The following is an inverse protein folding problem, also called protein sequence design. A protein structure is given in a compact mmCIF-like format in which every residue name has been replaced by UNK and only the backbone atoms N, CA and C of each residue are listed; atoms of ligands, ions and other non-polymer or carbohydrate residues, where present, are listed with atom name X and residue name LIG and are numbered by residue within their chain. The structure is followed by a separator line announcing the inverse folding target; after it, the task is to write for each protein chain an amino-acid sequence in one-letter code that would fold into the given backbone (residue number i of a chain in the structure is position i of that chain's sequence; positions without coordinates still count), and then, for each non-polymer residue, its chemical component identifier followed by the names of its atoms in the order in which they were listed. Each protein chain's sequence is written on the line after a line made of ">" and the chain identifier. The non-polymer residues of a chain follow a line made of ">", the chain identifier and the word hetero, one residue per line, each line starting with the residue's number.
data_IF_186503889620
#
_entry.id   IF_186503889620
#
_cell.length_a   1.000
_cell.length_b   1.000
_cell.length_c   1.000
_cell.angle_alpha   90.00
_cell.angle_beta   90.00
_cell.angle_gamma   90.00
#
_symmetry.space_group_name_H-M   'P 1'
#
loop_
_entity.id
_entity.type
_entity.pdbx_description
1 polymer ?
#
# COMPACT_ATOMS: atom_id res chain seq x y z
N UNK A 1 27.40 59.01 54.29
CA UNK A 1 26.23 58.80 54.46
C UNK A 1 25.21 58.16 53.20
N UNK A 2 24.47 57.34 53.30
CA UNK A 2 23.73 56.18 52.82
C UNK A 2 22.86 56.57 51.52
N UNK A 3 23.03 56.25 50.23
CA UNK A 3 22.22 56.37 49.05
C UNK A 3 21.92 55.21 48.64
N UNK A 4 20.90 54.33 48.84
CA UNK A 4 20.85 52.56 48.25
C UNK A 4 20.06 53.20 46.67
N UNK A 5 20.63 52.63 45.80
CA UNK A 5 19.87 52.47 44.44
C UNK A 5 19.46 50.91 44.01
N UNK A 6 18.21 51.13 43.65
CA UNK A 6 18.14 49.59 43.61
C UNK A 6 18.54 48.95 41.98
N UNK A 7 19.26 48.07 42.13
CA UNK A 7 19.64 47.59 40.67
C UNK A 7 18.26 46.62 40.47
N UNK A 8 17.50 46.60 39.30
CA UNK A 8 16.30 46.20 38.83
C UNK A 8 17.00 45.46 36.92
N UNK A 9 17.16 43.89 37.88
CA UNK A 9 17.37 42.86 36.82
C UNK A 9 16.02 42.92 36.06
N UNK A 10 15.95 43.52 34.98
CA UNK A 10 15.23 42.30 34.18
C UNK A 10 16.06 41.94 32.94
N UNK A 11 15.52 40.53 33.38
CA UNK A 11 16.06 39.02 32.57
C UNK A 11 14.99 39.34 31.65
N UNK A 12 16.25 39.40 30.34
CA UNK A 12 15.96 39.65 29.13
C UNK A 12 15.69 37.60 28.87
N UNK A 13 14.77 36.81 28.75
CA UNK A 13 14.42 36.16 28.14
C UNK A 13 14.62 35.87 27.05
N UNK A 14 16.17 34.92 26.66
CA UNK A 14 16.41 34.40 24.67
C UNK A 14 15.49 33.65 24.50
N UNK A 15 14.51 33.65 23.83
CA UNK A 15 13.35 32.58 22.95
C UNK A 15 14.58 32.19 22.00
N UNK A 16 15.44 31.21 22.28
CA UNK A 16 15.76 29.90 21.08
C UNK A 16 14.49 29.29 20.22
N UNK A 17 13.94 30.37 19.29
CA UNK A 17 12.91 29.68 18.26
C UNK A 17 13.71 28.34 17.66
N UNK A 18 13.57 27.65 18.01
CA UNK A 18 14.24 26.14 17.24
C UNK A 18 13.57 26.25 15.98
N UNK A 19 13.64 26.55 14.66
CA UNK A 19 13.07 26.33 13.35
C UNK A 19 13.60 24.75 13.01
N UNK A 20 12.01 23.61 13.42
CA UNK A 20 12.75 22.63 12.17
C UNK A 20 12.18 22.82 11.00
N UNK A 21 12.94 23.22 10.14
CA UNK A 21 13.41 22.99 9.25
C UNK A 21 12.49 21.18 9.19
N UNK A 22 11.07 21.02 8.78
CA UNK A 22 11.32 19.70 8.61
C UNK A 22 11.12 19.59 6.62
N UNK A 23 12.78 18.78 6.43
CA UNK A 23 12.93 19.00 5.04
C UNK A 23 11.57 17.96 4.91
N UNK A 24 10.77 18.96 3.68
CA UNK A 24 9.72 18.29 3.15
C UNK A 24 10.56 17.86 1.84
N UNK A 25 10.98 16.53 1.38
CA UNK A 25 11.40 16.40 0.04
C UNK A 25 10.52 16.31 -0.64
N UNK A 26 10.12 17.52 -1.16
CA UNK A 26 9.02 17.88 -2.54
C UNK A 26 9.73 16.61 -3.66
N UNK A 27 8.56 15.64 -3.48
CA UNK A 27 9.18 14.82 -4.86
C UNK A 27 8.81 15.79 -6.02
N UNK A 28 9.80 16.81 -6.37
CA UNK A 28 9.27 17.16 -8.32
C UNK A 28 9.10 15.76 -9.02
N UNK A 29 8.40 15.73 -9.21
CA UNK A 29 8.21 14.55 -10.40
C UNK A 29 8.38 15.18 -11.28
N UNK A 30 10.11 15.31 -12.29
CA UNK A 30 10.66 15.68 -13.17
C UNK A 30 10.11 14.62 -13.88
N UNK A 31 8.81 15.26 -15.30
CA UNK A 31 7.91 14.83 -15.88
C UNK A 31 8.68 14.07 -17.34
N UNK A 32 10.01 14.22 -17.28
CA UNK A 32 10.75 13.57 -18.41
C UNK A 32 11.09 12.66 -19.04
N UNK A 33 10.46 11.01 -17.41
CA UNK A 33 10.36 10.31 -18.11
C UNK A 33 8.83 8.98 -17.98
N UNK A 34 8.16 9.32 -19.25
CA UNK A 34 7.05 8.69 -19.29
C UNK A 34 6.74 7.22 -19.33
N UNK A 35 6.15 6.67 -19.15
CA UNK A 35 5.59 5.40 -19.16
C UNK A 35 5.08 5.19 -20.55
N UNK A 36 5.66 4.37 -21.52
CA UNK A 36 5.50 4.10 -22.50
C UNK A 36 4.32 3.93 -23.20
N UNK A 37 3.13 4.14 -23.82
CA UNK A 37 2.14 3.71 -24.50
C UNK A 37 2.08 2.35 -25.20
N UNK A 38 3.09 1.48 -25.82
CA UNK A 38 3.25 0.22 -26.01
C UNK A 38 3.79 -0.41 -25.27
N UNK A 39 2.61 -1.26 -24.49
CA UNK A 39 2.90 -2.14 -23.49
C UNK A 39 4.23 -3.14 -23.71
N UNK A 40 4.78 -3.53 -25.34
CA UNK A 40 5.93 -3.89 -25.58
C UNK A 40 7.32 -3.75 -24.39
N UNK A 41 7.60 -2.19 -24.27
CA UNK A 41 8.19 -1.25 -23.75
C UNK A 41 8.09 -1.35 -22.26
N UNK A 42 6.88 -1.71 -21.53
CA UNK A 42 6.83 -1.15 -20.42
C UNK A 42 7.70 -2.18 -19.58
N UNK A 43 8.32 -3.34 -19.60
CA UNK A 43 9.25 -4.12 -19.42
C UNK A 43 10.27 -3.53 -19.34
N UNK A 44 11.34 -3.22 -20.79
CA UNK A 44 12.43 -2.05 -20.39
C UNK A 44 12.01 -0.74 -20.16
N UNK A 45 10.91 -0.82 -19.85
CA UNK A 45 11.33 0.67 -19.12
C UNK A 45 11.19 0.95 -17.82
N UNK A 46 10.59 0.22 -17.30
CA UNK A 46 10.54 -0.41 -15.80
C UNK A 46 12.19 -0.65 -15.12
N UNK A 47 12.88 -1.80 -16.18
CA UNK A 47 14.04 -1.98 -15.98
C UNK A 47 14.69 -0.36 -15.74
N UNK A 48 14.51 0.08 -16.99
CA UNK A 48 15.25 1.61 -16.88
C UNK A 48 15.22 2.81 -15.71
N UNK A 49 13.98 2.51 -15.32
CA UNK A 49 13.75 3.36 -14.27
C UNK A 49 14.24 2.76 -12.83
N UNK A 50 13.65 1.76 -12.31
CA UNK A 50 14.27 0.59 -11.37
C UNK A 50 15.02 -0.07 -11.49
N UNK A 51 16.38 0.64 -11.81
CA UNK A 51 17.83 0.46 -11.44
C UNK A 51 18.29 -0.24 -10.31
N UNK A 52 19.30 -1.47 -10.35
CA UNK A 52 20.06 -2.09 -9.20
C UNK A 52 20.42 -0.97 -7.59
N UNK A 53 20.61 -1.18 -6.94
CA UNK A 53 20.55 -0.41 -5.29
C UNK A 53 22.02 -0.30 -5.88
N UNK A 54 22.86 -0.58 -6.26
CA UNK A 54 24.27 -0.20 -6.71
C UNK A 54 24.31 1.19 -7.57
N UNK A 55 23.63 0.86 -8.43
CA UNK A 55 23.45 1.91 -9.37
C UNK A 55 22.85 3.52 -9.26
N UNK A 56 22.07 3.41 -7.76
CA UNK A 56 20.87 4.22 -7.59
C UNK A 56 21.29 5.19 -6.40
N UNK A 57 22.29 4.12 -5.25
CA UNK A 57 22.65 4.51 -3.85
C UNK A 57 22.77 5.83 -3.43
N UNK A 58 23.28 6.50 -4.56
CA UNK A 58 23.87 7.97 -4.37
C UNK A 58 22.52 8.92 -4.11
N UNK A 59 21.23 8.94 -4.78
CA UNK A 59 19.90 9.76 -4.80
C UNK A 59 19.15 8.96 -3.65
N UNK A 60 19.10 7.76 -3.50
CA UNK A 60 17.90 7.45 -2.50
C UNK A 60 17.89 7.75 -0.64
N UNK A 61 17.38 7.78 -0.26
CA UNK A 61 17.13 8.36 0.50
C UNK A 61 17.93 7.39 1.94
N UNK A 62 18.58 8.22 2.21
CA UNK A 62 19.71 7.70 3.47
C UNK A 62 19.82 6.08 3.88
N UNK A 63 18.38 6.28 4.86
CA UNK A 63 18.19 5.38 5.80
C UNK A 63 17.77 4.07 5.03
N UNK A 64 17.06 4.61 3.70
CA UNK A 64 17.33 3.13 2.58
C UNK A 64 18.23 2.47 2.88
N UNK A 65 19.28 3.87 2.30
CA UNK A 65 21.01 3.21 1.59
C UNK A 65 21.46 2.55 2.90
N UNK A 66 21.76 2.88 4.69
CA UNK A 66 21.62 2.27 5.69
C UNK A 66 21.54 0.56 5.99
N UNK A 67 19.61 0.80 5.35
CA UNK A 67 19.00 -0.21 5.62
C UNK A 67 19.49 -1.65 4.76
N UNK A 68 19.77 -1.27 3.26
CA UNK A 68 20.11 -2.06 2.31
C UNK A 68 21.48 -2.88 2.31
N UNK A 69 22.31 -2.23 3.53
CA UNK A 69 24.12 -2.23 3.27
C UNK A 69 24.13 -3.47 4.01
N UNK A 70 23.56 -4.24 4.88
CA UNK A 70 23.74 -5.48 5.55
C UNK A 70 22.26 -6.59 5.93
N UNK A 71 21.42 -6.62 4.91
CA UNK A 71 20.00 -6.85 5.06
C UNK A 71 19.95 -8.41 5.98
N UNK A 72 19.11 -8.51 6.84
CA UNK A 72 19.10 -9.75 8.04
C UNK A 72 18.09 -10.81 7.08
N UNK A 73 18.19 -12.58 7.30
CA UNK A 73 16.92 -13.18 6.97
C UNK A 73 16.39 -13.99 7.91
N UNK A 74 14.66 -13.70 8.30
CA UNK A 74 14.70 -14.92 8.87
C UNK A 74 13.67 -15.72 8.19
N UNK A 75 13.61 -17.10 8.75
CA UNK A 75 13.04 -18.11 8.16
C UNK A 75 11.71 -18.43 8.85
N UNK A 76 10.51 -18.54 8.62
CA UNK A 76 9.30 -19.24 8.93
C UNK A 76 8.80 -20.14 8.34
N UNK A 77 8.69 -21.65 8.76
CA UNK A 77 8.08 -22.61 8.67
C UNK A 77 7.11 -23.69 9.46
N UNK A 78 6.52 -23.99 9.19
CA UNK A 78 5.24 -24.36 10.16
C UNK A 78 5.68 -25.29 10.35
N UNK A 79 6.22 -26.43 9.77
CA UNK A 79 7.17 -27.63 10.24
C UNK A 79 8.14 -27.04 11.07
N UNK A 80 8.88 -26.10 11.71
CA UNK A 80 9.86 -26.39 12.45
C UNK A 80 11.12 -26.13 11.63
N UNK A 81 11.57 -26.03 10.51
CA UNK A 81 13.28 -26.20 9.73
C UNK A 81 13.20 -24.33 9.54
N UNK A 82 12.28 -23.57 10.36
CA UNK A 82 12.90 -22.24 9.98
C UNK A 82 13.02 -21.70 11.75
N UNK A 83 13.53 -20.35 11.64
CA UNK A 83 13.51 -19.59 12.81
C UNK A 83 12.15 -19.71 13.69
N UNK A 84 10.92 -19.62 13.03
CA UNK A 84 9.75 -19.59 13.82
C UNK A 84 8.96 -20.10 12.65
N UNK A 85 7.62 -20.56 13.45
CA UNK A 85 6.71 -21.30 12.88
C UNK A 85 5.42 -20.35 12.13
N UNK A 86 5.33 -19.18 13.17
CA UNK A 86 4.26 -18.23 12.77
C UNK A 86 5.00 -16.78 11.81
N UNK A 87 4.20 -16.21 11.23
CA UNK A 87 4.86 -14.80 10.44
C UNK A 87 4.69 -14.00 11.73
N UNK A 88 4.14 -13.98 12.81
CA UNK A 88 3.62 -13.33 13.88
C UNK A 88 4.39 -13.20 15.01
N UNK A 89 5.57 -14.33 14.74
CA UNK A 89 6.33 -14.41 16.04
C UNK A 89 8.07 -13.93 15.29
N UNK A 90 7.85 -14.05 13.85
CA UNK A 90 9.11 -13.47 13.12
C UNK A 90 9.12 -11.87 13.31
N UNK A 91 7.66 -11.67 12.96
CA UNK A 91 7.80 -9.79 13.31
C UNK A 91 8.21 -9.43 14.51
N UNK A 92 7.59 -10.04 15.63
CA UNK A 92 7.95 -9.76 16.87
C UNK A 92 9.53 -9.59 17.22
N UNK A 93 10.22 -10.62 16.73
CA UNK A 93 11.34 -10.78 17.13
C UNK A 93 12.08 -9.80 16.51
N UNK A 94 12.00 -8.78 14.94
CA UNK A 94 12.35 -7.37 15.05
C UNK A 94 11.99 -6.26 15.99
N UNK A 95 13.61 -5.83 16.17
CA UNK A 95 13.46 -4.56 17.27
C UNK A 95 12.52 -3.41 16.53
N UNK A 96 11.94 -2.52 17.50
CA UNK A 96 11.45 -1.16 16.97
C UNK A 96 12.66 -0.74 16.58
N UNK A 97 12.37 0.76 16.05
CA UNK A 97 13.18 1.47 15.27
C UNK A 97 14.59 0.68 14.42
N UNK A 98 14.22 -0.49 14.09
CA UNK A 98 14.64 -1.54 12.74
C UNK A 98 15.51 -0.79 11.78
N UNK A 99 16.69 -0.76 11.66
CA UNK A 99 17.44 0.47 10.72
C UNK A 99 18.02 -0.79 9.28
N UNK A 100 17.90 -1.95 9.61
CA UNK A 100 18.08 -3.04 8.44
C UNK A 100 16.94 -3.34 7.86
N UNK A 101 17.01 -4.30 6.55
CA UNK A 101 16.11 -4.32 5.74
C UNK A 101 15.90 -6.05 5.93
N UNK A 102 15.15 -6.37 6.44
CA UNK A 102 14.64 -7.65 7.30
C UNK A 102 13.76 -8.48 5.93
N UNK A 103 14.16 -9.50 5.47
CA UNK A 103 13.81 -10.61 4.87
C UNK A 103 13.00 -11.51 5.51
N UNK A 104 11.74 -11.84 5.83
CA UNK A 104 11.10 -13.04 6.20
C UNK A 104 10.67 -13.69 4.96
N UNK A 105 11.69 -14.76 5.45
CA UNK A 105 11.72 -15.74 3.95
C UNK A 105 10.62 -17.14 4.25
N UNK A 106 9.02 -16.90 3.91
CA UNK A 106 7.80 -17.54 4.43
C UNK A 106 7.89 -18.64 3.43
N UNK A 107 7.84 -20.23 4.00
CA UNK A 107 7.84 -21.10 3.01
C UNK A 107 6.37 -21.21 3.05
N UNK A 108 5.88 -21.69 1.51
CA UNK A 108 5.12 -22.62 1.07
C UNK A 108 3.76 -22.99 2.41
N UNK A 109 2.65 -22.65 2.52
CA UNK A 109 1.58 -23.14 3.55
C UNK A 109 0.90 -22.21 3.60
N UNK A 110 -0.66 -22.67 4.16
CA UNK A 110 -1.45 -21.94 4.97
C UNK A 110 -1.49 -21.11 6.42
N UNK A 111 -1.09 -20.19 6.42
CA UNK A 111 -0.92 -19.19 7.85
C UNK A 111 -2.70 -18.92 7.87
N UNK A 112 -3.42 -19.44 9.04
CA UNK A 112 -4.36 -18.63 9.77
C UNK A 112 -3.54 -17.76 10.46
N UNK A 113 -3.05 -16.19 10.34
CA UNK A 113 -3.12 -15.25 11.27
C UNK A 113 -3.62 -14.28 10.73
N UNK A 114 -3.21 -13.41 11.77
CA UNK A 114 -3.77 -11.57 11.70
C UNK A 114 -2.64 -11.03 12.00
N UNK A 115 -1.84 -10.34 10.64
CA UNK A 115 -0.68 -10.05 11.00
C UNK A 115 -0.79 -8.25 10.85
N UNK A 116 -0.17 -8.13 11.93
CA UNK A 116 0.47 -6.22 11.99
C UNK A 116 2.04 -6.08 11.48
N UNK A 117 2.31 -5.70 10.33
CA UNK A 117 3.37 -4.60 10.39
C UNK A 117 3.48 -3.42 11.25
N UNK A 118 4.12 -3.19 12.10
CA UNK A 118 3.87 -2.29 12.79
C UNK A 118 4.63 -0.77 12.30
N UNK A 119 3.88 0.11 12.60
CA UNK A 119 5.52 1.22 12.16
C UNK A 119 6.58 1.76 12.69
N UNK A 120 5.97 1.27 13.76
CA UNK A 120 8.06 1.46 14.27
C UNK A 120 8.75 0.45 13.84
N UNK A 121 8.89 -0.76 12.98
CA UNK A 121 9.23 -1.14 12.44
C UNK A 121 9.60 -1.63 10.91
N UNK A 122 10.20 -0.48 10.76
CA UNK A 122 10.56 -0.02 9.13
C UNK A 122 11.34 -0.97 8.16
N UNK A 123 11.59 -1.28 6.97
CA UNK A 123 12.02 -1.89 5.95
C UNK A 123 12.35 -3.72 6.09
N UNK A 124 11.11 -4.04 6.49
CA UNK A 124 10.73 -5.23 6.78
C UNK A 124 10.24 -5.49 5.20
N UNK A 125 10.41 -7.03 4.94
CA UNK A 125 10.25 -7.82 3.83
C UNK A 125 9.02 -9.13 3.98
N UNK A 126 7.90 -9.20 3.34
CA UNK A 126 7.51 -10.25 3.34
C UNK A 126 7.68 -11.29 2.04
N UNK A 127 8.38 -12.37 1.88
CA UNK A 127 8.83 -13.23 0.54
C UNK A 127 8.84 -14.32 0.62
N UNK A 128 7.71 -14.78 -0.24
CA UNK A 128 7.51 -16.28 -0.77
C UNK A 128 8.30 -17.19 -2.47
N UNK A 129 8.24 -18.03 -2.43
CA UNK A 129 9.05 -18.39 -3.42
C UNK A 129 7.19 -18.38 -4.65
N UNK A 130 7.96 -18.18 -5.45
CA UNK A 130 6.98 -17.98 -6.58
C UNK A 130 6.20 -19.42 -6.99
N UNK A 131 6.66 -20.25 -7.09
CA UNK A 131 6.50 -21.47 -6.97
C UNK A 131 5.72 -21.99 -5.97
N UNK A 132 5.43 -21.67 -4.63
CA UNK A 132 4.82 -22.08 -3.88
C UNK A 132 4.60 -20.80 -2.48
N UNK A 133 3.68 -20.48 -3.26
CA UNK A 133 3.45 -18.88 -2.24
C UNK A 133 2.57 -19.13 -0.82
N UNK A 134 2.84 -18.50 -0.01
CA UNK A 134 2.76 -18.99 1.37
C UNK A 134 1.21 -18.20 1.12
N UNK A 135 -0.13 -18.81 1.67
CA UNK A 135 -1.45 -18.05 2.31
C UNK A 135 -1.53 -17.74 3.20
N UNK A 136 -1.84 -16.12 3.32
CA UNK A 136 -2.05 -15.90 4.47
C UNK A 136 -3.54 -15.43 4.79
N UNK A 137 -4.41 -16.10 5.56
CA UNK A 137 -5.77 -16.25 5.94
C UNK A 137 -5.91 -15.81 7.34
N UNK A 138 -7.27 -15.07 7.44
CA UNK A 138 -7.77 -14.98 9.00
C UNK A 138 -9.37 -14.12 8.77
N UNK A 139 -9.70 -14.11 9.78
CA UNK A 139 -11.74 -14.52 9.88
C UNK A 139 -11.74 -13.14 10.34
N UNK A 140 -11.05 -12.22 9.81
CA UNK A 140 -11.35 -10.29 10.10
C UNK A 140 -12.56 -10.10 9.02
N UNK A 141 -13.73 -9.41 9.96
CA UNK A 141 -14.50 -8.66 9.22
C UNK A 141 -14.92 -7.22 10.00
N UNK A 142 -15.47 -6.86 9.05
CA UNK A 142 -15.86 -5.25 9.83
C UNK A 142 -17.07 -5.05 10.87
N UNK A 143 -17.80 -5.79 10.86
CA UNK A 143 -18.81 -6.45 11.88
C UNK A 143 -17.90 -6.45 13.24
N UNK A 144 -16.84 -7.22 12.92
CA UNK A 144 -16.14 -7.94 14.32
C UNK A 144 -15.36 -6.65 14.90
N UNK A 145 -14.63 -6.13 13.76
CA UNK A 145 -12.96 -5.18 13.91
C UNK A 145 -13.42 -3.77 13.47
N UNK A 146 -14.33 -3.21 12.64
CA UNK A 146 -14.45 -2.24 11.89
C UNK A 146 -13.72 -2.91 10.83
N UNK A 147 -13.98 -2.17 9.40
CA UNK A 147 -13.42 -2.35 8.01
C UNK A 147 -11.07 -1.70 8.37
N UNK A 148 -11.05 -0.82 9.04
CA UNK A 148 -9.57 -0.47 9.41
C UNK A 148 -8.81 -1.72 9.43
N UNK A 149 -9.34 -2.37 10.70
CA UNK A 149 -8.75 -3.76 11.39
C UNK A 149 -9.42 -4.65 10.99
N UNK A 150 -10.19 -5.09 10.27
CA UNK A 150 -10.59 -6.37 9.14
C UNK A 150 -9.52 -7.09 8.30
N UNK A 151 -8.14 -6.13 8.09
CA UNK A 151 -7.23 -6.41 7.81
C UNK A 151 -6.80 -7.98 8.28
N UNK A 152 -6.41 -8.81 6.91
CA UNK A 152 -5.74 -10.27 7.17
C UNK A 152 -4.24 -9.80 7.55
N UNK A 153 -3.87 -8.71 6.53
CA UNK A 153 -2.53 -8.33 6.94
C UNK A 153 -2.19 -6.61 6.76
N UNK A 154 -2.20 -6.14 7.74
CA UNK A 154 -1.99 -4.84 8.41
C UNK A 154 -0.90 -4.11 8.32
N UNK A 155 -0.58 -3.36 7.69
CA UNK A 155 0.74 -2.92 7.09
C UNK A 155 0.68 -1.06 6.96
N UNK A 156 1.48 -0.94 8.71
CA UNK A 156 1.92 0.66 9.02
C UNK A 156 3.51 0.81 8.63
N UNK A 157 4.49 -0.07 8.31
CA UNK A 157 5.90 0.34 8.25
C UNK A 157 5.93 0.44 6.99
N UNK A 158 6.39 1.96 7.19
CA UNK A 158 7.14 2.89 5.96
C UNK A 158 8.66 1.59 4.95
N UNK A 159 8.05 1.69 3.97
CA UNK A 159 9.56 0.75 2.93
C UNK A 159 9.29 -0.32 3.26
N UNK A 160 8.00 -0.90 3.60
CA UNK A 160 7.74 -2.47 3.22
C UNK A 160 7.42 -2.55 2.03
N UNK A 161 8.17 -4.58 1.72
CA UNK A 161 7.85 -5.10 0.69
C UNK A 161 7.31 -6.43 0.82
N UNK A 162 6.48 -6.78 -0.25
CA UNK A 162 5.60 -8.22 0.03
C UNK A 162 5.79 -8.49 -1.18
N UNK A 163 6.25 -9.83 -1.53
CA UNK A 163 7.29 -10.42 -3.02
C UNK A 163 6.08 -11.93 -3.15
N UNK A 164 5.48 -12.20 -3.54
CA UNK A 164 5.27 -13.79 -3.67
C UNK A 164 3.93 -14.44 -2.67
N UNK A 165 3.11 -13.11 -2.13
CA UNK A 165 1.99 -13.51 -1.31
C UNK A 165 0.62 -13.93 -1.78
N UNK A 166 -0.01 -14.56 -1.17
CA UNK A 166 -1.76 -14.91 -1.31
C UNK A 166 -2.17 -14.91 -0.25
N UNK A 167 -3.22 -13.29 -0.03
CA UNK A 167 -3.57 -12.87 0.81
C UNK A 167 -5.09 -12.86 0.84
N UNK A 168 -5.74 -13.82 1.75
CA UNK A 168 -7.31 -13.53 1.58
C UNK A 168 -7.97 -13.91 3.04
N UNK A 169 -9.18 -13.15 3.10
CA UNK A 169 -9.68 -13.10 4.49
C UNK A 169 -10.40 -14.65 4.44
N UNK A 170 -10.77 -15.13 5.24
CA UNK A 170 -11.65 -16.15 5.28
C UNK A 170 -13.47 -16.01 5.56
N UNK A 171 -13.73 -16.68 4.44
CA UNK A 171 -14.73 -16.39 3.88
C UNK A 171 -15.72 -15.58 3.81
N UNK A 172 -16.58 -15.64 2.66
CA UNK A 172 -17.72 -14.71 1.94
C UNK A 172 -18.69 -14.64 3.42
N UNK A 173 -18.87 -13.21 4.41
CA UNK A 173 -19.69 -13.19 5.30
C UNK A 173 -20.72 -11.79 4.89
N UNK A 174 -22.32 -12.32 4.27
CA UNK A 174 -23.38 -11.50 4.15
C UNK A 174 -23.36 -10.46 4.64
N UNK A 175 -23.40 -9.18 4.41
CA UNK A 175 -23.54 -7.91 4.86
C UNK A 175 -22.02 -7.51 5.83
N UNK A 176 -21.17 -7.98 5.41
CA UNK A 176 -19.64 -7.67 6.31
C UNK A 176 -18.60 -7.35 5.50
N UNK A 177 -18.06 -6.10 5.44
CA UNK A 177 -16.72 -6.41 4.60
C UNK A 177 -15.53 -6.50 5.11
N UNK A 178 -14.68 -7.61 4.27
CA UNK A 178 -13.21 -8.09 5.11
C UNK A 178 -12.06 -7.27 4.01
N UNK A 179 -10.89 -6.78 4.37
CA UNK A 179 -10.17 -6.61 4.48
C UNK A 179 -9.23 -7.86 3.91
N UNK A 180 -8.51 -7.93 2.91
CA UNK A 180 -7.36 -8.85 2.68
C UNK A 180 -5.94 -8.56 3.57
N UNK A 181 -6.02 -6.90 2.30
CA UNK A 181 -4.86 -6.00 2.72
C UNK A 181 -5.51 -4.50 3.15
N UNK A 182 -4.40 -4.43 4.43
CA UNK A 182 -4.40 -2.52 4.92
C UNK A 182 -3.39 -2.07 4.42
N UNK A 183 -2.81 -0.94 3.46
CA UNK A 183 -1.59 -0.66 3.52
C UNK A 183 -1.58 1.00 4.11
N UNK A 184 -0.84 1.61 4.91
CA UNK A 184 -0.36 3.23 5.47
C UNK A 184 0.50 3.22 5.80
N UNK A 185 1.99 2.20 5.50
CA UNK A 185 3.48 2.42 5.82
C UNK A 185 3.55 3.15 4.26
N UNK A 186 4.47 4.22 4.43
CA UNK A 186 4.86 5.21 3.03
C UNK A 186 6.21 4.21 1.87
N UNK A 187 6.02 4.80 1.12
CA UNK A 187 6.95 4.08 0.17
C UNK A 187 7.06 2.30 0.22
N UNK A 188 5.65 1.76 -0.26
CA UNK A 188 5.87 0.60 -0.08
C UNK A 188 5.63 -0.02 -1.46
N UNK A 189 6.35 -1.30 -1.47
CA UNK A 189 6.39 -2.09 -2.87
C UNK A 189 5.40 -3.58 -2.71
N UNK A 190 4.48 -4.00 -3.61
CA UNK A 190 4.07 -5.00 -3.42
C UNK A 190 4.24 -6.12 -4.95
N UNK A 191 4.96 -7.11 -5.14
CA UNK A 191 5.38 -7.95 -6.19
C UNK A 191 4.44 -9.32 -6.34
N UNK A 192 4.37 -9.38 -7.45
CA UNK A 192 3.61 -11.04 -7.37
C UNK A 192 2.70 -11.29 -6.44
N UNK A 193 1.87 -10.34 -5.78
CA UNK A 193 1.02 -10.71 -5.24
C UNK A 193 -0.47 -10.90 -5.34
N UNK A 194 -1.10 -11.87 -4.90
CA UNK A 194 -2.65 -12.07 -4.52
C UNK A 194 -3.85 -11.33 -3.53
N UNK A 195 -4.23 -10.51 -3.69
CA UNK A 195 -5.15 -9.87 -2.22
C UNK A 195 -6.82 -10.45 -3.49
N UNK A 196 -7.47 -11.25 -2.95
CA UNK A 196 -8.16 -12.20 -3.13
C UNK A 196 -9.52 -11.99 -1.62
N UNK A 197 -10.53 -11.22 -2.47
CA UNK A 197 -11.53 -11.00 -1.30
C UNK A 197 -12.97 -10.88 -1.93
N UNK A 198 -13.74 -9.98 -1.60
CA UNK A 198 -14.81 -9.52 -1.96
C UNK A 198 -15.43 -8.10 -1.78
N UNK A 199 -16.08 -7.49 -0.48
CA UNK A 199 -15.99 -6.02 -0.66
C UNK A 199 -15.08 -5.76 -0.34
N UNK A 200 -14.39 -4.22 0.14
CA UNK A 200 -13.17 -3.57 0.91
C UNK A 200 -11.65 -4.73 0.70
N UNK A 201 -11.70 -4.89 -0.57
CA UNK A 201 -10.82 -6.42 -0.56
C UNK A 201 -8.99 -5.71 -0.27
N UNK A 202 -8.72 -4.66 -1.04
CA UNK A 202 -7.57 -3.83 -0.40
C UNK A 202 -7.88 -2.47 0.09
N UNK A 203 -7.46 -2.37 1.23
CA UNK A 203 -7.45 -1.33 2.01
C UNK A 203 -6.37 -0.24 1.65
N UNK A 204 -6.16 0.31 0.31
CA UNK A 204 -4.90 1.26 0.42
C UNK A 204 -4.88 2.70 1.09
N UNK A 205 -5.32 2.72 2.20
CA UNK A 205 -5.63 3.80 2.94
C UNK A 205 -4.00 5.67 2.52
N UNK A 206 -3.44 5.02 2.59
CA UNK A 206 -2.50 6.29 2.92
C UNK A 206 -0.92 5.70 2.43
N UNK A 207 0.03 6.75 1.56
CA UNK A 207 1.47 6.27 1.21
C UNK A 207 1.60 6.67 -0.14
N UNK A 208 2.93 6.64 -0.66
CA UNK A 208 3.11 6.22 -2.09
C UNK A 208 3.65 4.85 -1.92
N UNK A 209 2.73 4.30 -2.80
CA UNK A 209 2.89 2.66 -3.01
C UNK A 209 3.22 2.16 -4.57
N UNK A 210 3.77 1.30 -4.87
CA UNK A 210 3.94 0.76 -6.53
C UNK A 210 3.05 -0.74 -5.53
N UNK A 211 2.04 -1.36 -6.90
CA UNK A 211 1.47 -2.64 -6.74
C UNK A 211 2.07 -3.07 -8.49
N UNK A 212 3.14 -3.95 -8.69
CA UNK A 212 3.43 -4.55 -10.03
C UNK A 212 3.11 -6.15 -10.35
N UNK A 213 2.66 -6.98 -11.19
CA UNK A 213 2.26 -8.17 -11.63
C UNK A 213 1.31 -8.44 -10.35
N UNK A 214 0.71 -8.01 -9.72
CA UNK A 214 -0.18 -8.59 -8.58
C UNK A 214 -1.44 -8.82 -9.51
N UNK A 215 -2.10 -9.60 -8.80
CA UNK A 215 -3.61 -10.19 -8.82
C UNK A 215 -4.49 -9.64 -7.70
N UNK A 216 -5.05 -8.72 -7.95
CA UNK A 216 -6.94 -8.23 -7.03
C UNK A 216 -7.86 -8.44 -7.68
N UNK A 217 -8.89 -9.17 -6.64
CA UNK A 217 -10.16 -9.49 -6.62
C UNK A 217 -11.20 -9.13 -5.78
N UNK A 218 -12.19 -8.74 -6.01
CA UNK A 218 -12.94 -8.42 -5.79
C UNK A 218 -14.56 -8.16 -6.08
N UNK A 219 -15.47 -7.50 -4.90
CA UNK A 219 -16.89 -7.13 -5.78
C UNK A 219 -16.99 -5.16 -5.38
N UNK A 220 -17.17 -5.31 -4.58
CA UNK A 220 -17.92 -3.49 -4.14
C UNK A 220 -16.48 -2.82 -3.38
N UNK A 221 -15.90 -2.18 -3.86
CA UNK A 221 -15.41 -0.85 -3.67
C UNK A 221 -13.88 -1.81 -3.09
N UNK A 222 -13.62 -2.52 -4.01
CA UNK A 222 -12.55 -3.83 -3.28
C UNK A 222 -11.13 -2.90 -3.65
N UNK A 223 -10.76 -1.77 -4.31
CA UNK A 223 -9.82 -1.44 -4.26
C UNK A 223 -10.34 0.32 -3.63
N UNK A 224 -9.99 0.75 -2.39
CA UNK A 224 -10.22 2.05 -1.90
C UNK A 224 -9.19 2.17 -1.06
N UNK A 225 -9.49 3.50 -0.47
CA UNK A 225 -8.53 4.69 0.36
C UNK A 225 -8.12 5.75 -0.86
N UNK A 226 -6.99 6.06 -0.06
CA UNK A 226 -6.20 7.53 -0.63
C UNK A 226 -5.01 7.79 -0.83
N UNK A 227 -4.21 6.18 -0.89
CA UNK A 227 -3.72 6.06 -1.11
C UNK A 227 -2.64 7.05 -2.74
N UNK A 228 -1.47 7.28 -3.00
CA UNK A 228 -0.77 7.57 -3.98
C UNK A 228 0.35 6.40 -4.36
N UNK A 229 -0.91 5.68 -5.23
CA UNK A 229 -0.15 4.78 -5.91
C UNK A 229 -0.32 4.08 -7.68
N UNK A 230 0.60 3.94 -7.92
CA UNK A 230 0.79 3.58 -9.27
C UNK A 230 0.72 1.93 -9.45
N UNK A 231 0.11 1.48 -10.18
CA UNK A 231 -0.85 -0.19 -10.21
C UNK A 231 -0.37 -0.58 -11.73
N UNK A 232 0.36 -1.41 -12.10
CA UNK A 232 0.24 -2.30 -12.87
C UNK A 232 0.22 -3.85 -12.81
N UNK A 233 -1.36 -4.11 -12.82
CA UNK A 233 -1.71 -5.62 -12.10
C UNK A 233 -2.71 -5.93 -13.31
N UNK A 234 -3.29 -7.53 -12.87
CA UNK A 234 -4.66 -8.07 -12.87
C UNK A 234 -5.30 -7.66 -12.26
N UNK A 235 -6.50 -6.65 -12.22
CA UNK A 235 -7.88 -6.85 -11.46
C UNK A 235 -8.74 -7.98 -12.37
N UNK A 236 -9.74 -8.61 -11.65
CA UNK A 236 -10.66 -9.40 -11.18
C UNK A 236 -11.93 -8.78 -10.63
N UNK A 237 -12.86 -8.74 -11.16
CA UNK A 237 -14.27 -8.46 -10.53
C UNK A 237 -15.16 -9.44 -10.61
N UNK A 238 -15.72 -9.71 -9.43
CA UNK A 238 -16.55 -10.63 -9.73
C UNK A 238 -18.09 -10.19 -8.90
N UNK A 239 -19.22 -10.37 -9.91
CA UNK A 239 -20.90 -9.79 -9.55
C UNK A 239 -20.79 -8.43 -9.71
N UNK A 240 -22.26 -7.80 -9.22
CA UNK A 240 -22.11 -6.74 -9.37
C UNK A 240 -20.99 -5.24 -8.64
N UNK A 241 -20.21 -4.98 -9.09
CA UNK A 241 -18.92 -4.28 -8.87
C UNK A 241 -18.36 -3.20 -9.19
N UNK A 242 -18.32 -2.35 -8.19
CA UNK A 242 -17.21 -0.99 -8.07
C UNK A 242 -16.20 -1.30 -7.56
N UNK A 243 -15.43 -1.03 -8.68
CA UNK A 243 -13.65 -1.51 -8.61
C UNK A 243 -13.22 -0.58 -7.62
N UNK A 244 -13.13 0.58 -8.02
CA UNK A 244 -12.25 1.59 -6.90
C UNK A 244 -13.19 2.77 -6.14
N UNK A 245 -12.69 2.76 -5.10
CA UNK A 245 -13.56 3.99 -3.91
C UNK A 245 -12.62 4.82 -3.15
N UNK A 246 -12.17 5.99 -4.43
CA UNK A 246 -10.95 6.89 -3.74
C UNK A 246 -11.39 7.80 -2.63
N UNK A 247 -10.61 7.82 -1.83
CA UNK A 247 -10.96 9.12 -0.93
C UNK A 247 -10.07 10.12 -0.63
N UNK A 248 -10.02 10.92 -1.85
CA UNK A 248 -9.24 12.13 -1.52
C UNK A 248 -10.48 13.07 -1.59
N UNK A 249 -10.02 14.04 -0.73
CA UNK A 249 -11.17 15.22 -0.51
C UNK A 249 -10.79 16.27 -0.71
N UNK A 250 -9.76 17.19 -1.47
CA UNK A 250 -9.53 17.59 -1.97
C UNK A 250 -8.31 18.32 -2.84
N UNK A 251 -8.52 19.02 -4.46
CA UNK A 251 -7.45 18.95 -4.87
C UNK A 251 -6.32 19.34 -4.96
N UNK A 252 -5.90 19.99 -3.14
CA UNK A 252 -4.53 19.95 -2.34
C UNK A 252 -3.97 18.86 -1.82
N UNK A 253 -4.39 17.64 -2.20
CA UNK A 253 -4.04 16.43 -1.56
C UNK A 253 -3.39 15.70 -3.09
N UNK A 254 -1.76 15.64 -2.78
CA UNK A 254 -0.92 14.48 -3.45
C UNK A 254 -1.61 12.82 -3.50
N UNK A 255 -2.82 13.08 -3.33
CA UNK A 255 -3.09 11.33 -3.57
C UNK A 255 -3.78 11.21 -4.78
N UNK A 256 -3.77 9.77 -5.26
CA UNK A 256 -4.74 9.05 -6.17
C UNK A 256 -4.30 7.71 -6.68
N UNK A 257 -5.02 7.23 -7.82
CA UNK A 257 -4.82 5.92 -7.93
C UNK A 257 -4.74 5.99 -9.62
N UNK A 258 -3.59 5.35 -9.91
CA UNK A 258 -2.85 5.34 -11.25
C UNK A 258 -2.79 3.89 -11.95
N UNK A 259 -4.02 3.41 -12.55
CA UNK A 259 -3.69 1.75 -13.26
C UNK A 259 -3.28 2.03 -14.69
N UNK A 260 -1.63 1.76 -14.78
CA UNK A 260 -1.26 1.83 -16.33
C UNK A 260 -0.41 0.50 -16.49
N UNK A 261 -1.68 0.10 -17.82
CA UNK A 261 -0.62 -1.39 -18.30
C UNK A 261 -1.51 -2.39 -17.40
N UNK A 262 -2.41 -2.27 -17.10
CA UNK A 262 -3.40 -2.82 -16.37
C UNK A 262 -4.32 -4.22 -17.33
N UNK A 263 -5.03 -5.12 -16.64
CA UNK A 263 -5.68 -5.82 -17.15
C UNK A 263 -7.23 -5.84 -16.40
N UNK A 264 -8.17 -5.35 -16.74
CA UNK A 264 -9.38 -5.72 -16.03
C UNK A 264 -10.52 -6.54 -16.94
N UNK A 265 -10.32 -7.66 -16.32
CA UNK A 265 -11.55 -9.01 -16.81
C UNK A 265 -12.98 -9.29 -15.42
N UNK A 266 -13.43 -9.94 -15.85
CA UNK A 266 -14.54 -10.12 -14.54
C UNK A 266 -15.28 -11.68 -15.59
N UNK A 267 -16.74 -11.79 -14.73
CA UNK A 267 -17.81 -12.63 -14.75
C UNK A 267 -19.08 -11.78 -14.86
N UNK A 268 -19.08 -10.38 -14.77
CA UNK A 268 -20.28 -9.50 -14.50
C UNK A 268 -20.85 -9.30 -15.83
N UNK A 269 -22.01 -9.78 -16.35
CA UNK A 269 -22.57 -9.90 -17.44
C UNK A 269 -23.74 -8.69 -17.40
N UNK A 270 -23.67 -7.99 -18.34
CA UNK A 270 -24.65 -7.12 -18.94
C UNK A 270 -24.32 -5.80 -18.21
N UNK A 271 -22.69 -5.66 -18.29
CA UNK A 271 -21.74 -3.95 -18.17
C UNK A 271 -22.32 -4.05 -17.17
N UNK A 272 -22.51 -4.41 -15.78
CA UNK A 272 -22.70 -3.86 -14.35
C UNK A 272 -21.85 -3.15 -13.68
N UNK A 273 -20.59 -3.17 -14.41
CA UNK A 273 -19.30 -2.88 -13.40
C UNK A 273 -19.21 -1.51 -13.78
N UNK A 274 -18.86 -0.45 -12.31
CA UNK A 274 -18.35 0.53 -12.32
C UNK A 274 -16.74 0.84 -11.97
N UNK A 275 -15.79 1.17 -12.85
CA UNK A 275 -14.47 1.76 -12.58
C UNK A 275 -13.51 2.01 -11.37
N UNK A 276 -15.20 2.81 -10.84
CA UNK A 276 -15.51 3.62 -9.42
C UNK A 276 -16.38 4.18 -9.14
N UNK A 277 -16.15 4.55 -7.79
CA UNK A 277 -17.35 5.71 -7.45
C UNK A 277 -16.73 6.57 -6.81
N UNK A 278 -17.26 7.52 -6.23
CA UNK A 278 -16.77 9.21 -5.12
C UNK A 278 -16.42 8.63 -4.22
N UNK A 279 -15.54 8.17 -2.91
CA UNK A 279 -15.80 8.27 -1.47
C UNK A 279 -15.58 9.41 -0.98
N UNK A 280 -14.28 10.03 -1.37
CA UNK A 280 -13.90 11.45 -1.09
C UNK A 280 -14.76 12.17 -1.90
N UNK A 281 -14.34 13.57 -1.15
CA UNK A 281 -15.16 14.93 -2.64
C UNK A 281 -14.40 15.41 -3.48
N UNK A 282 -13.18 14.58 -3.88
CA UNK A 282 -12.30 15.26 -5.34
C UNK A 282 -11.84 14.30 -5.33
N UNK A 283 -12.23 13.01 -5.45
CA UNK A 283 -11.37 11.15 -6.01
C UNK A 283 -10.94 11.62 -7.44
N UNK A 284 -9.66 10.74 -7.57
CA UNK A 284 -8.36 10.84 -8.61
C UNK A 284 -7.87 9.58 -8.61
N UNK A 285 -8.57 9.42 -10.10
CA UNK A 285 -8.61 7.62 -10.37
C UNK A 285 -8.22 7.68 -12.01
N UNK A 286 -6.71 7.33 -12.39
CA UNK A 286 -6.64 7.53 -13.42
C UNK A 286 -6.23 5.84 -14.41
N UNK A 287 -7.07 5.51 -15.04
CA UNK A 287 -7.05 4.54 -15.95
C UNK A 287 -6.26 4.49 -17.23
N UNK A 288 -5.03 4.26 -17.89
CA UNK A 288 -4.50 4.57 -19.03
C UNK A 288 -3.73 3.63 -19.68
N UNK A 289 -3.66 3.23 -20.86
CA UNK A 289 -3.14 1.87 -21.60
C UNK A 289 -3.80 0.50 -20.95
N UNK A 290 -4.88 0.24 -20.30
CA UNK A 290 -5.33 -0.98 -20.12
C UNK A 290 -6.39 -1.73 -20.53
N UNK A 291 -5.97 -2.87 -20.66
CA UNK A 291 -7.13 -3.59 -21.18
C UNK A 291 -8.01 -3.74 -20.77
N UNK A 292 -9.23 -3.66 -21.05
CA UNK A 292 -10.89 -3.74 -20.01
C UNK A 292 -11.78 -4.28 -20.87
N UNK A 293 -11.73 -5.42 -20.58
CA UNK A 293 -12.66 -6.83 -20.65
C UNK A 293 -14.68 -6.05 -20.65
N UNK A 294 -15.25 -6.54 -21.70
CA UNK A 294 -16.89 -6.57 -21.91
C UNK A 294 -17.88 -6.21 -21.06
N UNK A 295 -17.57 -5.84 -19.86
CA UNK A 295 -17.96 -5.86 -18.34
C UNK A 295 -18.17 -4.43 -17.35
N UNK A 296 -17.64 -3.59 -18.09
CA UNK A 296 -17.84 -2.43 -17.56
C UNK A 296 -18.75 -1.51 -18.20
N UNK A 297 -19.46 -0.96 -17.15
CA UNK A 297 -20.90 0.01 -17.35
C UNK A 297 -20.57 0.93 -18.61
N UNK A 298 -21.16 1.79 -19.65
CA UNK A 298 -21.00 2.47 -20.63
C UNK A 298 -20.46 3.97 -20.39
N UNK A 299 -21.26 4.30 -19.12
CA UNK A 299 -21.00 5.46 -17.87
C UNK A 299 -19.57 5.28 -17.16
N UNK A 300 -18.79 4.13 -16.93
CA UNK A 300 -17.32 3.67 -16.52
C UNK A 300 -17.89 4.40 -15.07
N UNK A 301 -18.29 5.36 -14.88
CA UNK A 301 -17.86 5.72 -13.37
C UNK A 301 -19.25 5.67 -12.91
N UNK A 302 -20.11 6.00 -11.57
CA UNK A 302 -20.98 6.23 -10.88
C UNK A 302 -20.54 7.13 -9.70
N UNK A 303 -21.70 8.31 -9.67
CA UNK A 303 -21.80 9.47 -8.87
C UNK A 303 -21.90 8.65 -7.43
N UNK A 304 -23.19 7.54 -7.31
CA UNK A 304 -23.44 7.02 -6.25
C UNK A 304 -24.60 8.26 -5.38
N UNK A 305 -25.13 8.75 -6.21
CA UNK A 305 -26.10 9.35 -5.99
C UNK A 305 -25.43 10.72 -5.00
N UNK A 306 -24.14 11.48 -6.20
CA UNK A 306 -23.60 12.69 -4.87
C UNK A 306 -22.78 13.41 -6.78
N UNK A 307 -24.12 13.57 -7.50
CA UNK A 307 -23.66 13.96 -9.04
C UNK A 307 -22.47 15.58 -8.48
N UNK A 308 -22.40 16.10 -7.34
CA UNK A 308 -22.03 17.21 -7.26
C UNK A 308 -20.25 16.92 -7.18
N UNK A 309 -20.01 15.16 -7.09
CA UNK A 309 -18.74 15.37 -7.36
C UNK A 309 -18.45 14.75 -8.89
N UNK A 310 -18.88 14.27 -9.76
CA UNK A 310 -18.93 14.70 -11.11
C UNK A 310 -17.81 15.47 -11.65
N UNK A 311 -16.73 15.49 -12.04
CA UNK A 311 -15.84 16.16 -12.24
C UNK A 311 -14.83 16.04 -13.75
#
# INVERSE_FOLDING_TARGET
>A
MAGKTPCMFIHASLMIITILLTSSTAAIAEDTILIPSDSSQVASWFDNNVKTYNERKSTLDPALVAAEHAPQVIKVMQDGGGNFKTITDAINSIPAGNTKRVFVNIKGGVYNEKITIPHNKPFVTLYGSPKSMPNITFDGTAQKYGTVYSGTLIVESDYFKAVNLVIIPDGIREGAQAVALQISGNKAAFYNCKMIGYQDTLYDYKGLHLFKDCFIQGTVDFIFGKGKSLYLIHVVERNLTVITAQQRDSASEDSGFSFVHCKITGTTYARRTYLGRAWGSSPNVVVAYTDIADIVHPERWSDFGHPERES
#
